data_IF_676606599053
#
_entry.id   IF_676606599053
#
_cell.length_a   1.000
_cell.length_b   1.000
_cell.length_c   1.000
_cell.angle_alpha   90.00
_cell.angle_beta   90.00
_cell.angle_gamma   90.00
#
_symmetry.space_group_name_H-M   'P 1'
#
loop_
_entity.id
_entity.type
_entity.pdbx_description
1 polymer ?
#
# COMPACT_ATOMS: atom_id res chain seq x y z
N UNK A 1 15.54 15.68 -8.30
CA UNK A 1 16.22 14.35 -8.67
C UNK A 1 14.90 13.14 -8.62
N UNK A 2 14.60 12.43 -9.57
CA UNK A 2 13.80 11.38 -9.70
C UNK A 2 14.84 10.36 -8.69
N UNK A 3 14.65 10.48 -7.07
CA UNK A 3 15.04 8.88 -7.00
C UNK A 3 14.37 8.53 -7.42
N UNK A 4 14.33 6.79 -7.77
CA UNK A 4 13.74 5.74 -8.30
C UNK A 4 14.65 4.49 -7.08
N UNK A 5 13.08 4.52 -6.40
CA UNK A 5 13.85 3.75 -4.88
C UNK A 5 14.38 1.93 -5.73
N UNK A 6 15.39 1.69 -5.13
CA UNK A 6 15.59 0.84 -6.24
C UNK A 6 14.38 -0.47 -5.92
N UNK A 7 14.45 -1.13 -6.32
CA UNK A 7 13.09 -1.76 -6.79
C UNK A 7 12.90 -3.25 -6.65
N UNK A 8 12.30 -3.10 -5.21
CA UNK A 8 11.95 -4.71 -4.84
C UNK A 8 11.26 -5.98 -5.58
N UNK A 9 11.13 -5.48 -6.82
CA UNK A 9 10.57 -6.16 -7.61
C UNK A 9 11.33 -7.16 -8.85
N UNK A 10 12.50 -6.47 -8.04
CA UNK A 10 13.51 -6.96 -9.27
C UNK A 10 14.88 -7.66 -8.35
N UNK A 11 14.75 -7.59 -7.09
CA UNK A 11 15.66 -8.66 -6.30
C UNK A 11 14.62 -9.89 -5.83
N UNK A 12 15.25 -11.17 -5.28
CA UNK A 12 15.12 -12.28 -4.25
C UNK A 12 14.08 -11.25 -3.64
N UNK A 13 11.93 -11.88 -4.07
CA UNK A 13 11.28 -11.43 -3.02
C UNK A 13 11.62 -12.12 -1.82
N UNK A 14 12.60 -10.81 -0.90
CA UNK A 14 12.75 -11.41 0.64
C UNK A 14 11.02 -10.68 1.35
N UNK A 15 10.92 -11.58 2.29
CA UNK A 15 9.76 -11.21 3.03
C UNK A 15 9.76 -9.49 4.34
N UNK A 16 9.63 -8.58 3.81
CA UNK A 16 9.54 -7.67 4.85
C UNK A 16 8.23 -7.45 6.22
N UNK A 17 7.94 -7.91 5.98
CA UNK A 17 6.64 -8.14 7.00
C UNK A 17 7.23 -9.48 8.22
N UNK A 18 6.73 -9.51 9.48
CA UNK A 18 6.58 -10.38 10.45
C UNK A 18 5.62 -10.53 11.28
N UNK A 19 5.28 -11.52 12.18
CA UNK A 19 4.66 -11.67 13.04
C UNK A 19 4.49 -10.92 13.95
N UNK A 20 3.68 -10.24 14.41
CA UNK A 20 3.53 -9.04 15.83
C UNK A 20 3.97 -7.64 15.91
N UNK A 21 4.73 -7.43 14.04
CA UNK A 21 4.49 -6.35 13.52
C UNK A 21 4.05 -5.13 13.99
N UNK A 22 4.58 -3.88 14.69
CA UNK A 22 3.21 -2.37 14.24
C UNK A 22 3.26 -2.34 13.33
N UNK A 23 1.92 -1.56 13.13
CA UNK A 23 1.84 -0.18 11.82
C UNK A 23 2.93 0.71 11.85
N UNK A 24 3.68 0.80 10.91
CA UNK A 24 4.63 1.31 10.41
C UNK A 24 4.10 2.92 11.04
N UNK A 25 5.16 4.17 11.05
CA UNK A 25 4.86 5.59 11.08
C UNK A 25 4.71 6.05 10.15
N UNK A 26 4.29 7.19 9.81
CA UNK A 26 3.86 7.75 8.74
C UNK A 26 5.35 8.63 8.49
N UNK A 27 5.45 8.64 7.26
CA UNK A 27 6.64 9.08 7.03
C UNK A 27 6.31 11.00 7.17
N UNK A 28 7.08 11.70 7.38
CA UNK A 28 7.25 12.96 7.22
C UNK A 28 8.17 13.34 6.11
N UNK A 29 6.87 14.04 4.98
CA UNK A 29 7.16 14.15 3.77
C UNK A 29 6.78 16.40 3.51
N UNK A 30 7.80 16.54 2.59
CA UNK A 30 7.70 17.85 2.10
C UNK A 30 6.25 17.89 1.37
N UNK A 31 5.50 17.97 1.43
CA UNK A 31 4.28 18.02 0.86
C UNK A 31 3.20 18.71 1.38
N UNK A 32 2.26 18.78 0.59
CA UNK A 32 0.77 19.32 1.83
C UNK A 32 0.17 18.14 2.23
N UNK A 33 -0.40 18.20 3.20
CA UNK A 33 -1.14 17.48 4.36
C UNK A 33 -2.19 17.01 3.38
N UNK A 34 -2.91 15.49 3.70
CA UNK A 34 -4.05 15.12 3.20
C UNK A 34 -5.03 16.03 3.31
N UNK A 35 -5.49 16.38 4.56
CA UNK A 35 -6.50 17.13 5.22
C UNK A 35 -6.68 18.51 4.70
N UNK A 36 -5.83 19.12 3.71
CA UNK A 36 -5.97 20.49 2.64
C UNK A 36 -7.15 20.48 2.39
N UNK A 37 -7.76 21.87 2.10
CA UNK A 37 -9.18 22.09 2.27
C UNK A 37 -9.87 21.28 0.82
N UNK A 38 -9.09 21.58 -0.24
CA UNK A 38 -9.16 20.85 -1.86
C UNK A 38 -9.43 19.81 -1.74
N UNK A 39 -8.88 18.81 -0.86
CA UNK A 39 -8.64 17.62 -1.06
C UNK A 39 -9.33 16.53 0.12
N UNK A 40 -10.24 17.19 0.91
CA UNK A 40 -11.05 17.21 2.41
C UNK A 40 -12.14 15.93 1.80
N UNK A 41 -12.40 15.59 0.51
CA UNK A 41 -13.71 14.97 0.03
C UNK A 41 -13.34 13.73 -0.37
N UNK A 42 -11.38 13.59 -0.29
CA UNK A 42 -11.40 12.34 -0.30
C UNK A 42 -10.29 11.49 0.99
N UNK A 43 -10.65 12.37 2.11
CA UNK A 43 -10.29 11.46 3.07
C UNK A 43 -11.27 11.08 3.60
N UNK A 44 -11.18 9.88 4.07
CA UNK A 44 -12.20 8.77 4.42
C UNK A 44 -12.09 8.76 6.04
N UNK A 45 -13.07 9.03 7.05
CA UNK A 45 -13.35 9.00 8.06
C UNK A 45 -13.27 7.67 8.51
N UNK A 46 -12.74 7.55 9.92
CA UNK A 46 -12.71 6.23 10.82
C UNK A 46 -13.87 5.32 11.12
N UNK A 47 -13.82 4.67 10.61
CA UNK A 47 -14.55 3.45 11.29
C UNK A 47 -14.49 1.99 12.27
N UNK A 48 -13.26 2.03 12.16
CA UNK A 48 -12.99 0.40 12.34
C UNK A 48 -11.95 0.53 13.52
N UNK A 49 -11.62 -0.32 14.57
CA UNK A 49 -10.31 -0.56 15.36
C UNK A 49 -9.02 -0.18 14.56
N UNK A 50 -9.06 -0.79 13.32
CA UNK A 50 -7.84 -0.78 12.17
C UNK A 50 -7.28 0.38 12.10
N UNK A 51 -8.82 1.24 11.54
CA UNK A 51 -8.73 2.80 10.94
C UNK A 51 -8.14 3.66 12.00
N UNK A 52 -8.76 3.46 13.23
CA UNK A 52 -7.79 4.28 14.64
C UNK A 52 -6.42 3.78 14.95
N UNK A 53 -6.17 2.38 14.43
CA UNK A 53 -4.93 2.29 14.49
C UNK A 53 -3.71 2.78 14.01
N UNK A 54 -4.15 2.92 12.35
CA UNK A 54 -3.65 3.33 11.57
C UNK A 54 -3.49 4.99 11.59
N UNK A 55 -4.47 5.66 12.20
CA UNK A 55 -4.37 7.19 12.19
C UNK A 55 -3.71 7.45 13.75
N UNK A 56 -3.51 6.38 14.58
CA UNK A 56 -2.81 6.84 15.82
C UNK A 56 -1.19 6.65 15.30
N UNK A 57 -0.99 5.83 14.06
CA UNK A 57 0.35 5.61 13.69
C UNK A 57 1.08 6.97 12.68
N UNK A 58 -0.15 7.95 12.40
CA UNK A 58 0.19 9.45 12.06
C UNK A 58 -0.61 9.25 10.83
N UNK A 59 -0.90 8.16 10.02
CA UNK A 59 -1.81 8.53 8.40
C UNK A 59 -3.18 8.54 8.58
N UNK A 60 -3.49 9.70 7.22
CA UNK A 60 -4.85 10.21 6.65
C UNK A 60 -5.09 8.90 6.13
N UNK A 61 -6.52 8.31 6.18
CA UNK A 61 -7.32 7.06 5.01
C UNK A 61 -7.82 7.85 4.02
N UNK A 62 -7.86 7.15 3.05
CA UNK A 62 -8.30 7.59 1.88
C UNK A 62 -9.13 6.11 0.94
N UNK A 63 -9.85 5.86 0.25
CA UNK A 63 -10.50 4.90 -0.89
C UNK A 63 -10.83 4.39 0.32
N UNK A 64 -11.71 3.25 -0.28
CA UNK A 64 -12.75 2.25 0.16
C UNK A 64 -11.85 1.53 1.15
N UNK A 65 -12.83 0.91 2.12
CA UNK A 65 -11.34 -0.44 2.82
C UNK A 65 -12.00 -1.44 2.03
N UNK A 66 -11.20 -2.41 1.88
CA UNK A 66 -11.72 -3.48 1.16
C UNK A 66 -11.69 -4.70 2.12
N UNK A 67 -12.54 -5.80 1.86
CA UNK A 67 -13.00 -6.82 2.87
C UNK A 67 -13.52 -8.21 2.17
N UNK A 68 -12.70 -9.29 2.38
CA UNK A 68 -13.18 -10.56 2.19
C UNK A 68 -12.84 -11.23 3.46
N UNK A 69 -14.31 -11.92 3.88
CA UNK A 69 -14.00 -12.39 4.99
C UNK A 69 -13.18 -11.94 6.42
N UNK A 70 -12.41 -12.40 6.96
CA UNK A 70 -11.80 -11.64 8.04
C UNK A 70 -10.70 -11.16 7.44
N UNK A 71 -10.22 -10.91 6.12
CA UNK A 71 -8.97 -9.88 5.99
C UNK A 71 -9.58 -8.62 5.48
N UNK A 72 -9.36 -8.12 5.36
CA UNK A 72 -9.36 -6.31 5.16
C UNK A 72 -7.94 -5.57 5.15
N UNK A 73 -7.97 -5.23 3.72
CA UNK A 73 -7.06 -3.90 2.88
C UNK A 73 -7.10 -2.65 3.00
N UNK A 74 -6.58 -1.83 4.17
CA UNK A 74 -7.18 -0.09 4.39
C UNK A 74 -5.92 0.69 3.32
N UNK A 75 -5.75 2.00 2.71
CA UNK A 75 -5.04 2.31 2.49
C UNK A 75 -5.13 3.71 3.47
N UNK A 76 -3.78 4.34 3.57
CA UNK A 76 -3.48 5.62 3.77
C UNK A 76 -2.59 6.47 3.28
N UNK A 77 -2.23 7.65 3.27
CA UNK A 77 -1.36 8.23 2.70
C UNK A 77 -0.85 9.40 4.16
N UNK A 78 0.41 10.24 3.27
CA UNK A 78 1.35 11.25 4.52
C UNK A 78 0.92 12.19 4.24
N UNK A 79 0.41 12.62 2.83
CA UNK A 79 0.22 13.91 1.91
C UNK A 79 0.02 13.65 0.99
N UNK A 80 -0.11 14.71 -0.30
CA UNK A 80 -0.79 14.87 -0.86
C UNK A 80 -0.36 15.82 -2.10
N UNK A 81 -0.68 15.60 -3.34
CA UNK A 81 0.05 16.70 -4.53
C UNK A 81 -0.87 17.78 -4.62
N UNK A 82 -1.01 18.67 -5.71
CA UNK A 82 -1.87 19.93 -5.95
C UNK A 82 -3.10 19.50 -6.92
N UNK A 83 -3.29 17.62 -7.04
CA UNK A 83 -4.41 17.37 -7.70
C UNK A 83 -4.91 16.47 -6.84
N UNK A 84 -4.60 16.49 -5.28
CA UNK A 84 -4.84 15.50 -4.67
C UNK A 84 -4.67 14.20 -4.70
N UNK A 85 -3.35 13.89 -5.11
CA UNK A 85 -3.33 12.17 -5.21
C UNK A 85 -2.44 11.97 -4.04
N UNK A 86 -2.43 10.82 -3.32
CA UNK A 86 -1.68 10.45 -2.50
C UNK A 86 -0.40 10.56 -2.83
N UNK A 87 0.68 10.86 -1.66
CA UNK A 87 2.09 10.53 -1.66
C UNK A 87 2.34 10.16 -0.31
N UNK A 88 3.45 9.26 -0.66
CA UNK A 88 4.13 8.64 0.68
C UNK A 88 2.86 7.28 1.49
N UNK A 89 2.21 6.70 0.41
CA UNK A 89 1.01 6.35 1.20
C UNK A 89 1.22 4.58 1.29
N UNK A 90 0.47 4.05 1.70
CA UNK A 90 0.69 2.75 2.06
C UNK A 90 -0.95 1.87 2.20
N UNK A 91 -0.71 0.57 1.91
CA UNK A 91 -2.30 -0.07 1.90
C UNK A 91 -1.68 -1.35 3.29
N UNK A 92 -2.37 -1.64 4.44
CA UNK A 92 -2.32 -2.43 5.22
C UNK A 92 -3.30 -3.30 5.48
N UNK A 93 -2.74 -4.91 5.58
CA UNK A 93 -3.24 -5.59 5.62
C UNK A 93 -3.92 -6.26 7.04
N UNK A 94 -5.17 -6.59 7.46
CA UNK A 94 -5.38 -6.74 8.67
C UNK A 94 -6.29 -8.03 8.51
N UNK A 95 -6.06 -9.23 9.41
CA UNK A 95 -6.74 -10.55 9.37
C UNK A 95 -7.48 -10.90 10.85
N UNK A 96 -8.64 -10.72 10.94
CA UNK A 96 -9.32 -10.99 12.26
C UNK A 96 -9.11 -9.31 13.18
N UNK A 97 -8.43 -8.47 12.75
CA UNK A 97 -8.26 -7.16 13.47
C UNK A 97 -6.70 -7.39 13.55
N UNK A 98 -5.92 -8.11 13.45
CA UNK A 98 -4.45 -8.25 13.73
C UNK A 98 -3.85 -7.74 12.35
N UNK A 99 -2.92 -6.74 12.47
CA UNK A 99 -2.27 -6.52 11.57
C UNK A 99 -1.22 -7.49 11.37
N UNK A 100 -1.11 -7.81 9.15
CA UNK A 100 -0.34 -8.63 9.20
C UNK A 100 0.91 -8.19 8.38
N UNK A 101 0.74 -6.79 7.62
CA UNK A 101 1.79 -6.86 7.30
C UNK A 101 1.22 -4.87 6.02
N UNK A 102 2.16 -4.59 5.05
CA UNK A 102 1.95 -3.94 4.60
C UNK A 102 1.97 -4.36 2.71
N UNK A 103 1.63 -3.89 2.28
CA UNK A 103 1.56 -4.49 0.74
C UNK A 103 2.92 -4.49 -0.19
N UNK A 104 3.79 -3.44 0.14
CA UNK A 104 4.90 -2.49 -0.04
C UNK A 104 6.03 -2.47 0.76
N UNK A 105 7.29 -2.88 0.81
CA UNK A 105 8.47 -2.52 1.61
C UNK A 105 8.21 -1.33 2.31
N UNK A 106 8.21 -0.18 1.44
CA UNK A 106 8.21 1.26 1.64
C UNK A 106 7.02 1.82 0.91
N UNK A 107 6.70 3.24 1.52
CA UNK A 107 5.69 4.07 0.82
C UNK A 107 5.15 4.66 -0.47
N UNK A 108 4.61 4.57 -0.80
CA UNK A 108 4.37 4.23 -2.51
C UNK A 108 3.63 6.09 -2.82
N UNK A 109 4.06 6.30 -3.99
CA UNK A 109 3.86 8.09 -4.67
C UNK A 109 2.80 7.74 -5.67
N UNK A 110 1.77 8.41 -5.66
CA UNK A 110 0.91 7.83 -7.50
C UNK A 110 1.82 8.39 -8.43
N UNK A 111 1.61 7.70 -9.24
CA UNK A 111 2.16 7.79 -11.05
C UNK A 111 3.54 7.88 -10.40
N UNK A 112 4.30 7.12 -9.65
CA UNK A 112 5.72 6.69 -9.46
C UNK A 112 5.81 5.29 -9.90
N UNK A 113 6.69 5.34 -10.00
CA UNK A 113 7.06 3.59 -10.00
C UNK A 113 6.29 3.03 -9.10
N UNK A 114 6.40 1.76 -9.11
CA UNK A 114 6.10 0.95 -7.90
C UNK A 114 4.36 1.73 -7.25
N UNK A 115 3.87 2.39 -8.00
CA UNK A 115 2.39 3.15 -7.76
C UNK A 115 1.22 1.53 -7.92
N UNK A 116 0.16 1.44 -7.04
CA UNK A 116 -0.39 0.05 -6.65
C UNK A 116 -2.03 1.05 -7.99
N UNK A 117 -2.04 0.39 -8.65
CA UNK A 117 -3.22 -0.20 -9.98
C UNK A 117 -4.35 -0.75 -9.24
N UNK A 118 -4.62 -1.86 -8.54
CA UNK A 118 -4.99 -2.65 -8.36
C UNK A 118 -5.01 -3.64 -7.05
N UNK A 119 -5.61 -3.71 -6.31
CA UNK A 119 -6.01 -5.27 -5.35
C UNK A 119 -6.92 -5.71 -5.65
N UNK A 120 -6.22 -7.21 -5.29
CA UNK A 120 -8.03 -8.18 -5.68
C UNK A 120 -7.62 -9.19 -4.32
N UNK A 121 -8.44 -9.11 -3.18
CA UNK A 121 -8.88 -10.70 -2.50
C UNK A 121 -9.19 -11.23 -3.13
N UNK A 122 -8.28 -12.52 -3.58
CA UNK A 122 -8.68 -13.98 -4.26
C UNK A 122 -9.52 -14.35 -2.86
N UNK A 123 -9.23 -14.53 -1.74
CA UNK A 123 -9.45 -15.40 -0.96
C UNK A 123 -9.57 -14.78 0.32
N UNK A 124 -9.41 -15.52 1.81
CA UNK A 124 -9.22 -14.89 2.86
C UNK A 124 -7.74 -14.81 3.47
N UNK A 125 -7.10 -15.67 2.44
CA UNK A 125 -5.72 -15.87 2.76
C UNK A 125 -4.63 -15.83 1.29
N UNK A 126 -5.00 -15.04 0.66
CA UNK A 126 -4.42 -14.71 -0.70
C UNK A 126 -5.26 -13.35 -1.70
N UNK A 127 -3.91 -12.82 -1.87
CA UNK A 127 -3.77 -10.95 -1.94
C UNK A 127 -2.74 -11.24 -3.64
N UNK A 128 -3.76 -11.01 -4.52
CA UNK A 128 -3.31 -10.58 -6.09
C UNK A 128 -3.02 -8.66 -6.13
N UNK A 129 -1.32 -8.03 -5.78
CA UNK A 129 -1.78 -6.52 -6.41
C UNK A 129 -0.81 -6.74 -7.67
N UNK A 130 -1.70 -5.67 -8.48
CA UNK A 130 -0.52 -4.87 -9.44
C UNK A 130 -0.31 -3.77 -9.10
N UNK A 131 1.08 -3.59 -9.31
CA UNK A 131 1.86 -2.48 -9.30
C UNK A 131 2.17 -1.67 -10.82
N UNK A 132 2.09 -0.35 -10.81
CA UNK A 132 1.89 0.22 -11.72
C UNK A 132 4.00 0.72 -12.28
N UNK A 133 4.50 0.25 -13.03
CA UNK A 133 5.77 0.11 -13.42
C UNK A 133 6.26 1.22 -14.98
N UNK A 134 6.81 2.46 -14.50
CA UNK A 134 7.27 3.57 -14.64
C UNK A 134 8.87 3.93 -15.06
N UNK A 135 8.95 3.45 -16.48
CA UNK A 135 10.24 4.09 -16.94
C UNK A 135 10.01 5.40 -16.66
N UNK A 136 12.23 5.55 -17.15
CA UNK A 136 12.57 7.14 -17.01
C UNK A 136 11.96 7.72 -18.10
N UNK A 137 11.52 7.66 -19.11
CA UNK A 137 10.62 8.14 -20.50
C UNK A 137 8.69 8.25 -20.24
N UNK A 138 8.76 7.28 -19.46
CA UNK A 138 7.05 6.84 -19.01
C UNK A 138 6.63 8.41 -18.78
N UNK A 139 5.20 9.00 -19.44
CA UNK A 139 4.34 10.10 -18.92
C UNK A 139 4.07 9.68 -18.12
N UNK A 140 3.70 10.38 -16.80
CA UNK A 140 3.20 10.74 -15.61
C UNK A 140 1.61 9.91 -15.76
N UNK A 141 1.15 10.26 -16.61
CA UNK A 141 -0.32 9.92 -16.74
C UNK A 141 -0.63 7.82 -16.85
N UNK A 142 0.91 7.47 -17.46
CA UNK A 142 0.72 6.50 -18.54
C UNK A 142 2.17 5.51 -18.02
N UNK A 143 1.89 5.00 -17.36
CA UNK A 143 2.89 3.32 -16.85
C UNK A 143 3.36 2.34 -18.09
N UNK A 144 4.62 2.31 -18.51
CA UNK A 144 4.80 0.96 -19.44
C UNK A 144 4.67 -0.05 -19.54
N UNK A 145 4.71 -0.51 -17.85
CA UNK A 145 4.00 -1.50 -17.84
C UNK A 145 3.63 -2.15 -16.16
N UNK A 146 3.23 -3.26 -15.84
CA UNK A 146 2.05 -3.65 -14.57
C UNK A 146 3.00 -5.10 -13.96
N UNK A 147 3.94 -4.73 -12.78
CA UNK A 147 4.00 -6.00 -11.75
C UNK A 147 3.37 -6.48 -11.46
N UNK A 148 2.78 -7.55 -11.41
CA UNK A 148 1.60 -8.62 -10.50
C UNK A 148 2.40 -9.26 -9.50
N UNK A 149 1.67 -9.29 -8.06
CA UNK A 149 2.37 -9.54 -6.87
C UNK A 149 1.86 -10.47 -6.17
N UNK A 150 1.47 -11.82 -5.95
CA UNK A 150 0.96 -12.45 -5.18
C UNK A 150 1.54 -12.73 -3.82
N UNK A 151 0.48 -12.64 -2.85
CA UNK A 151 0.68 -12.28 -1.50
C UNK A 151 -0.09 -14.09 -0.95
N UNK A 152 0.47 -14.75 -0.03
CA UNK A 152 -0.33 -15.17 1.21
C UNK A 152 -0.24 -14.73 2.33
N UNK A 153 -1.07 -15.37 3.13
CA UNK A 153 -1.18 -14.91 4.66
C UNK A 153 -1.42 -15.93 5.42
N UNK A 154 -0.12 -16.40 6.13
CA UNK A 154 0.48 -17.10 6.87
C UNK A 154 0.36 -17.09 7.98
N UNK A 155 -0.03 -18.15 9.77
CA UNK A 155 -0.23 -17.41 10.68
C UNK A 155 1.60 -17.69 11.29
N UNK A 156 2.27 -17.11 11.63
CA UNK A 156 3.17 -17.38 12.44
C UNK A 156 3.63 -16.76 13.91
N UNK A 157 3.37 -18.12 14.85
CA UNK A 157 3.71 -17.90 15.92
C UNK A 157 2.11 -17.06 16.28
N UNK A 158 1.12 -17.82 16.00
CA UNK A 158 -0.33 -17.20 15.94
C UNK A 158 -0.88 -16.06 15.86
N UNK A 159 0.16 -15.35 15.13
CA UNK A 159 -0.30 -14.20 14.85
C UNK A 159 0.06 -14.18 13.41
N UNK A 160 -0.89 -13.02 12.15
CA UNK A 160 -1.11 -13.08 10.77
C UNK A 160 -0.07 -12.77 10.11
N UNK A 161 0.72 -13.00 9.44
CA UNK A 161 1.84 -12.72 8.37
C UNK A 161 1.66 -12.58 6.76
N UNK A 162 1.47 -11.05 6.54
CA UNK A 162 1.35 -11.19 4.90
C UNK A 162 2.97 -11.50 4.43
N UNK A 163 2.88 -12.51 3.36
CA UNK A 163 3.54 -12.67 2.71
C UNK A 163 4.12 -12.47 1.16
N UNK A 164 5.11 -11.88 0.72
CA UNK A 164 5.25 -12.07 -0.95
C UNK A 164 5.77 -12.98 -1.67
N UNK A 165 5.07 -13.90 -2.41
CA UNK A 165 5.34 -15.58 -2.79
C UNK A 165 6.16 -15.15 -4.13
N UNK A 166 5.33 -14.24 -4.87
CA UNK A 166 5.69 -14.38 -6.35
C UNK A 166 5.91 -12.98 -7.11
N UNK A 167 6.82 -12.43 -8.29
CA UNK A 167 6.58 -11.14 -9.14
C UNK A 167 6.39 -11.30 -10.34
N UNK A 168 5.46 -11.07 -11.14
CA UNK A 168 6.01 -11.50 -12.36
C UNK A 168 5.71 -9.75 -13.11
N UNK A 169 5.92 -9.45 -13.98
CA UNK A 169 6.48 -8.12 -14.55
C UNK A 169 5.74 -8.54 -16.45
N UNK A 170 5.16 -7.48 -16.55
CA UNK A 170 4.33 -7.87 -18.54
C UNK A 170 4.52 -6.45 -18.32
N UNK A 171 4.83 -5.94 -19.91
CA UNK A 171 4.80 -4.93 -20.38
C UNK A 171 3.43 -4.59 -21.10
N UNK A 172 3.19 -3.58 -21.25
CA UNK A 172 1.34 -3.04 -21.68
C UNK A 172 1.60 -2.47 -23.40
#
# INVERSE_FOLDING_TARGET
>A
MKEYPQNWFEQSLENWNQGGNTIPNAPKIDADPPSVERCQEQIRQPNTPEDKAIIRAGWELFGATQVYNSTSVIMAMSGVDGMCRPLAYQAFVFVEGQFAGTLSPKPMNSRLDGDIERIFLINSDSILVEFKRYSKTDPLCCSSAISRVSFAIEPQEAKPVLIPLSVTTENK
#
